data_IF_390803828485
#
_entry.id   IF_390803828485
#
_cell.length_a   1.000
_cell.length_b   1.000
_cell.length_c   1.000
_cell.angle_alpha   90.00
_cell.angle_beta   90.00
_cell.angle_gamma   90.00
#
_symmetry.space_group_name_H-M   'P 1'
#
loop_
_entity.id
_entity.type
_entity.pdbx_description
1 polymer ?
#
# COMPACT_ATOMS: atom_id res chain seq x y z
N UNK A 1 -7.69 10.40 -13.12
CA UNK A 1 -7.55 11.63 -12.40
C UNK A 1 -6.40 12.33 -12.67
N UNK A 2 -6.15 13.20 -12.98
CA UNK A 2 -5.14 14.46 -12.53
C UNK A 2 -4.66 14.59 -11.09
N UNK A 3 -3.22 14.66 -10.76
CA UNK A 3 -2.86 14.93 -9.47
C UNK A 3 -3.35 15.62 -8.75
N UNK A 4 -3.60 16.66 -9.40
CA UNK A 4 -4.41 17.83 -8.28
C UNK A 4 -5.62 17.46 -7.76
N UNK A 5 -6.61 16.82 -8.85
CA UNK A 5 -8.35 16.30 -8.18
C UNK A 5 -8.39 15.17 -6.94
N UNK A 6 -6.60 14.47 -7.35
CA UNK A 6 -6.77 13.67 -6.28
C UNK A 6 -6.15 14.26 -4.61
N UNK A 7 -4.90 15.04 -4.96
CA UNK A 7 -4.39 15.44 -4.15
C UNK A 7 -6.14 16.43 -2.94
N UNK A 8 -6.82 17.22 -3.70
CA UNK A 8 -7.83 17.88 -3.46
C UNK A 8 -8.64 16.72 -2.67
N UNK A 9 -9.32 15.60 -3.12
CA UNK A 9 -9.92 14.57 -2.60
C UNK A 9 -9.40 14.31 -1.38
N UNK A 10 -7.72 13.93 -1.23
CA UNK A 10 -6.83 13.58 -0.35
C UNK A 10 -7.13 14.55 1.05
N UNK A 11 -7.17 15.79 0.80
CA UNK A 11 -7.32 16.85 1.99
C UNK A 11 -9.04 16.67 2.42
N UNK A 12 -9.77 16.56 1.68
CA UNK A 12 -11.29 16.16 2.05
C UNK A 12 -11.60 15.29 3.03
N UNK A 13 -11.19 14.35 2.52
CA UNK A 13 -11.09 13.33 3.49
C UNK A 13 -10.36 13.51 4.66
N UNK A 14 -9.38 13.82 4.53
CA UNK A 14 -8.80 14.18 6.36
C UNK A 14 -9.33 14.81 7.04
N UNK A 15 -10.19 16.08 6.54
CA UNK A 15 -11.08 16.63 7.41
C UNK A 15 -12.32 15.78 7.97
N UNK A 16 -13.25 15.21 6.78
CA UNK A 16 -14.27 14.41 7.09
C UNK A 16 -13.96 13.01 8.36
N UNK A 17 -12.38 12.79 8.10
CA UNK A 17 -12.41 11.30 8.87
C UNK A 17 -12.15 11.72 10.30
N UNK A 18 -11.80 13.17 10.42
CA UNK A 18 -11.15 13.74 12.30
C UNK A 18 -12.82 12.59 13.11
N UNK A 19 -11.99 12.08 14.05
CA UNK A 19 -12.80 11.05 14.90
C UNK A 19 -13.23 10.25 14.23
N UNK A 20 -12.77 9.39 13.35
CA UNK A 20 -13.81 8.08 12.95
C UNK A 20 -12.65 7.43 12.42
N UNK A 21 -13.14 5.93 12.49
CA UNK A 21 -12.30 4.73 11.87
C UNK A 21 -12.42 4.58 10.34
N UNK A 22 -11.22 4.96 9.76
CA UNK A 22 -11.22 4.42 8.55
C UNK A 22 -11.03 2.83 7.69
N UNK A 23 -11.57 1.79 7.06
CA UNK A 23 -11.13 0.77 6.83
C UNK A 23 -10.85 1.18 5.46
N UNK A 24 -9.97 1.02 4.69
CA UNK A 24 -9.58 1.49 3.48
C UNK A 24 -8.72 -0.16 2.41
N UNK A 25 -9.71 -0.38 1.57
CA UNK A 25 -9.36 -1.67 0.85
C UNK A 25 -8.92 -0.43 -0.67
N UNK A 26 -7.90 -0.19 -1.13
CA UNK A 26 -7.24 0.25 -2.16
C UNK A 26 -6.32 -0.69 -3.21
N UNK A 27 -5.54 -0.71 -4.23
CA UNK A 27 -4.76 -0.76 -4.69
C UNK A 27 -4.00 0.78 -4.95
N UNK A 28 -4.27 1.85 -4.90
CA UNK A 28 -3.76 3.02 -5.24
C UNK A 28 -2.83 3.52 -4.14
N UNK A 29 -1.69 3.94 -4.14
CA UNK A 29 -0.74 3.94 -2.84
C UNK A 29 -1.20 5.58 -2.49
N UNK A 30 -1.42 6.13 -3.58
CA UNK A 30 -1.65 7.26 -3.02
C UNK A 30 -2.55 7.41 -1.81
N UNK A 31 -3.49 6.80 -1.90
CA UNK A 31 -4.49 6.87 -0.46
C UNK A 31 -4.26 6.16 0.58
N UNK A 32 -2.88 5.34 1.01
CA UNK A 32 -2.08 5.07 1.74
C UNK A 32 -1.38 5.87 2.64
N UNK A 33 -1.60 7.34 2.23
CA UNK A 33 -1.49 8.28 2.81
C UNK A 33 -2.69 8.99 3.93
N UNK A 34 -3.86 8.13 3.63
CA UNK A 34 -4.63 8.06 4.68
C UNK A 34 -4.83 7.34 5.76
N UNK A 35 -4.15 6.34 6.30
CA UNK A 35 -4.00 5.57 6.59
C UNK A 35 -2.39 5.00 7.60
N UNK A 36 -2.20 4.63 9.24
CA UNK A 36 -1.14 4.49 9.63
C UNK A 36 -0.83 2.93 9.63
N UNK A 37 -2.11 2.13 9.78
CA UNK A 37 -1.77 0.84 9.90
C UNK A 37 -2.21 -0.01 8.42
N UNK A 38 -1.34 -1.04 8.16
CA UNK A 38 -1.71 -1.99 6.94
C UNK A 38 -1.73 -3.29 7.27
N UNK A 39 -2.85 -3.55 6.47
CA UNK A 39 -2.22 -5.41 6.89
C UNK A 39 -2.98 -6.58 5.35
N UNK A 40 -1.73 -6.90 5.26
CA UNK A 40 -1.51 -7.55 4.45
C UNK A 40 -2.48 -9.01 3.92
N UNK A 41 -3.31 -9.43 2.94
CA UNK A 41 -3.92 -10.70 3.47
C UNK A 41 -3.33 -11.35 2.11
N UNK A 42 -2.94 -13.17 1.81
CA UNK A 42 -2.63 -13.84 1.16
C UNK A 42 -3.66 -15.16 1.52
N UNK A 43 -4.12 -15.61 0.66
CA UNK A 43 -5.25 -17.05 0.58
C UNK A 43 -5.78 -17.18 1.83
N UNK A 44 -6.32 -16.29 2.40
CA UNK A 44 -7.15 -16.25 3.65
C UNK A 44 -6.35 -15.92 5.05
N UNK A 45 -4.88 -15.54 4.99
CA UNK A 45 -4.03 -15.24 6.21
C UNK A 45 -3.45 -14.07 6.04
N UNK A 46 -3.26 -13.43 7.19
CA UNK A 46 -2.83 -12.28 7.42
C UNK A 46 -1.26 -12.40 6.95
N UNK A 47 -0.52 -12.21 6.25
CA UNK A 47 0.97 -12.13 6.10
C UNK A 47 1.63 -10.65 6.77
N UNK A 48 1.37 -9.98 6.87
CA UNK A 48 1.64 -9.06 7.59
C UNK A 48 0.34 -8.10 8.44
N UNK A 49 1.21 -7.42 9.56
CA UNK A 49 0.22 -6.36 10.18
C UNK A 49 0.93 -5.41 11.11
N UNK A 50 0.58 -4.09 10.86
CA UNK A 50 1.85 -3.21 11.36
C UNK A 50 1.64 -1.95 10.87
N UNK A 51 2.65 -0.66 11.21
CA UNK A 51 2.64 0.13 11.01
C UNK A 51 3.16 0.44 9.56
N UNK A 52 1.87 1.25 8.22
CA UNK A 52 2.24 1.09 7.07
C UNK A 52 4.10 1.63 6.58
N UNK A 53 4.64 2.06 6.86
CA UNK A 53 6.13 2.45 7.09
C UNK A 53 6.98 1.06 6.94
N UNK A 54 6.48 0.16 8.48
CA UNK A 54 7.12 -0.90 8.07
C UNK A 54 6.77 -1.90 7.13
N UNK A 55 5.66 -1.83 7.36
CA UNK A 55 4.84 -2.81 6.01
C UNK A 55 5.26 -3.05 5.10
N UNK A 56 5.24 -1.32 4.36
CA UNK A 56 5.36 -1.46 2.74
C UNK A 56 7.11 -1.65 2.48
N UNK A 57 7.82 -0.87 3.12
CA UNK A 57 9.06 -1.51 3.41
C UNK A 57 9.38 -3.23 3.23
N UNK A 58 8.81 -3.50 3.61
CA UNK A 58 8.86 -5.06 3.87
C UNK A 58 8.44 -5.69 2.75
N UNK A 59 7.53 -5.09 1.81
CA UNK A 59 6.91 -5.80 0.62
C UNK A 59 7.70 -5.21 -0.45
N UNK A 60 8.45 -4.03 -0.59
CA UNK A 60 9.35 -3.72 -1.18
C UNK A 60 10.80 -4.59 -1.32
N UNK A 61 11.44 -4.87 0.14
CA UNK A 61 11.89 -5.63 -0.25
C UNK A 61 11.74 -7.65 -0.44
N UNK A 62 11.06 -7.41 -0.42
CA UNK A 62 10.35 -8.57 -0.64
C UNK A 62 10.38 -8.75 -2.36
N UNK A 63 9.53 -7.49 -2.54
CA UNK A 63 9.20 -8.00 -4.13
C UNK A 63 10.80 -7.81 -5.18
N UNK A 64 11.96 -7.22 -4.49
CA UNK A 64 13.38 -7.19 -4.67
C UNK A 64 13.75 -8.02 -5.10
N UNK A 65 13.73 -9.06 -4.03
CA UNK A 65 13.93 -9.85 -3.86
C UNK A 65 13.66 -11.37 -4.63
N UNK A 66 12.61 -11.31 -5.19
CA UNK A 66 11.78 -11.95 -5.71
C UNK A 66 11.77 -11.99 -7.49
N UNK A 67 12.20 -10.50 -7.77
CA UNK A 67 13.04 -10.66 -9.08
C UNK A 67 14.29 -11.06 -9.43
N UNK A 68 15.26 -10.60 -8.08
CA UNK A 68 16.61 -11.11 -8.19
C UNK A 68 16.70 -12.83 -8.29
N UNK A 69 15.41 -13.25 -7.70
CA UNK A 69 15.43 -14.95 -7.96
C UNK A 69 15.28 -15.52 -9.42
N UNK A 70 15.04 -14.70 -9.96
CA UNK A 70 14.34 -15.27 -11.37
C UNK A 70 15.36 -15.45 -11.98
N UNK A 71 16.11 -15.98 -12.67
CA UNK A 71 17.02 -16.40 -14.13
C UNK A 71 16.81 -15.60 -14.96
N UNK A 72 16.61 -14.91 -16.02
CA UNK A 72 16.54 -14.64 -17.42
C UNK A 72 16.77 -15.82 -18.27
N UNK A 73 15.70 -16.94 -18.05
CA UNK A 73 15.68 -17.90 -19.26
C UNK A 73 14.98 -17.01 -20.59
N UNK A 74 15.85 -16.33 -21.49
CA UNK A 74 15.72 -16.15 -22.59
C UNK A 74 16.45 -15.42 -23.20
N UNK A 75 17.54 -16.06 -23.77
CA UNK A 75 18.11 -16.42 -24.98
C UNK A 75 18.29 -17.26 -24.73
N UNK A 76 18.18 -17.64 -26.61
CA UNK A 76 17.95 -19.03 -27.97
C UNK A 76 17.11 -18.63 -28.69
#
# INVERSE_FOLDING_TARGET
>A
MDNGSEQQLLNDLKGLLVDKTLILITHRGTLLSLVDRVVVFDSGRILADGPKDEVLKAAQQQAKQNMAAQPKQGEG
#
